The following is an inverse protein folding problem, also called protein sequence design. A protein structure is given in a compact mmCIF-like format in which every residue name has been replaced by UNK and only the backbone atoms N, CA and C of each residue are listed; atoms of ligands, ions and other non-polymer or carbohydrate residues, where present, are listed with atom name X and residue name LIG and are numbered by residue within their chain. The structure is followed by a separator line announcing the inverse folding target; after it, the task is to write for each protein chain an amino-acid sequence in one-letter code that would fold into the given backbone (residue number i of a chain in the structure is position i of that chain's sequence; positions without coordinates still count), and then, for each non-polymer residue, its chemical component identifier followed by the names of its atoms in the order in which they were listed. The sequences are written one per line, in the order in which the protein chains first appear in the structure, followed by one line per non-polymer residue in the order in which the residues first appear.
data_IF_474215000025
#
_entry.id   IF_474215000025
#
_cell.length_a   1.000
_cell.length_b   1.000
_cell.length_c   1.000
_cell.angle_alpha   90.00
_cell.angle_beta   90.00
_cell.angle_gamma   90.00
#
_symmetry.space_group_name_H-M   'P 1'
#
loop_
_entity.id
_entity.type
_entity.pdbx_description
1 polymer ?
#
# COMPACT_ATOMS: atom_id res chain seq x y z
N UNK A 1 -13.00 -14.35 10.30
CA UNK A 1 -11.95 -14.18 9.53
C UNK A 1 -11.10 -13.77 10.55
N UNK A 2 -9.80 -14.02 11.73
CA UNK A 2 -8.98 -13.75 12.02
C UNK A 2 -8.02 -12.82 11.50
N UNK A 3 -7.19 -12.15 11.88
CA UNK A 3 -6.23 -11.37 10.47
C UNK A 3 -5.39 -11.84 10.22
N UNK A 4 -5.24 -12.06 8.88
CA UNK A 4 -3.88 -13.06 8.26
C UNK A 4 -2.91 -11.96 8.44
N UNK A 5 -1.92 -12.51 9.49
CA UNK A 5 -0.70 -12.10 9.38
C UNK A 5 0.15 -11.52 8.44
N UNK A 6 -0.02 -13.07 7.34
CA UNK A 6 0.75 -13.15 6.59
C UNK A 6 0.04 -12.35 5.21
N UNK A 7 -1.24 -11.88 5.13
CA UNK A 7 -0.91 -10.67 4.04
C UNK A 7 -1.16 -9.41 4.48
N UNK A 8 -1.08 -8.97 5.78
CA UNK A 8 -0.32 -7.82 6.31
C UNK A 8 1.22 -7.45 6.06
N UNK A 9 1.88 -8.61 5.36
CA UNK A 9 3.43 -8.55 5.66
C UNK A 9 3.46 -8.63 3.95
N UNK A 10 2.64 -9.32 3.19
CA UNK A 10 2.63 -9.56 2.17
C UNK A 10 2.10 -8.17 1.80
N UNK A 11 1.25 -7.42 1.70
CA UNK A 11 1.03 -5.69 1.32
C UNK A 11 2.09 -5.07 1.72
N UNK A 12 2.90 -5.05 2.59
CA UNK A 12 3.62 -4.21 2.97
C UNK A 12 5.21 -4.27 2.25
N UNK A 13 5.34 -5.64 1.59
CA UNK A 13 5.94 -5.62 0.86
C UNK A 13 6.25 -5.26 -0.60
N UNK A 14 4.32 -5.74 -0.97
CA UNK A 14 4.26 -5.08 -2.10
C UNK A 14 4.72 -3.96 -2.60
N UNK A 15 4.40 -3.17 -1.33
CA UNK A 15 4.63 -1.27 -1.25
C UNK A 15 5.90 -1.38 -1.47
N UNK A 16 6.98 -1.96 -0.65
CA UNK A 16 8.23 -1.89 -0.81
C UNK A 16 8.64 -1.69 -2.15
N UNK A 17 7.88 -3.20 -3.00
CA UNK A 17 8.29 -3.48 -4.32
C UNK A 17 7.93 -1.80 -5.24
N UNK A 18 7.07 -1.61 -4.70
CA UNK A 18 6.31 -0.79 -5.70
C UNK A 18 7.27 1.18 -5.85
N UNK A 19 7.55 0.83 -4.39
CA UNK A 19 8.72 2.20 -3.92
C UNK A 19 9.60 2.13 -4.50
N UNK A 20 10.14 0.72 -5.01
CA UNK A 20 11.84 0.50 -5.31
C UNK A 20 11.76 0.50 -6.80
N UNK A 21 10.38 0.12 -7.58
CA UNK A 21 10.39 0.42 -9.16
C UNK A 21 10.12 1.62 -9.26
N UNK A 22 9.90 2.66 -8.93
CA UNK A 22 9.47 3.68 -9.57
C UNK A 22 10.39 4.96 -8.78
N UNK A 23 11.32 5.61 -9.98
CA UNK A 23 12.44 6.60 -10.11
C UNK A 23 11.85 8.05 -9.04
N UNK A 24 10.67 8.65 -9.40
CA UNK A 24 10.38 9.53 -8.85
C UNK A 24 9.74 9.55 -7.37
N UNK A 25 8.95 8.33 -7.49
CA UNK A 25 8.57 7.83 -5.87
C UNK A 25 9.62 8.07 -4.64
N UNK A 26 10.75 7.08 -5.28
CA UNK A 26 11.88 7.19 -4.74
C UNK A 26 12.37 8.57 -4.29
N UNK A 27 12.26 9.24 -4.86
CA UNK A 27 13.30 10.87 -4.71
C UNK A 27 12.08 11.83 -3.63
N UNK A 28 10.61 11.56 -4.30
CA UNK A 28 9.93 12.18 -3.15
C UNK A 28 9.36 12.01 -1.84
N UNK A 29 10.05 10.73 -1.45
CA UNK A 29 9.55 10.10 -0.30
C UNK A 29 10.26 8.83 0.00
N UNK A 30 10.42 8.78 1.60
CA UNK A 30 11.03 7.99 1.98
C UNK A 30 10.05 6.36 1.78
N UNK A 31 11.06 5.18 1.70
CA UNK A 31 9.99 4.07 1.58
C UNK A 31 9.61 3.91 3.11
N UNK A 32 9.70 4.03 3.94
CA UNK A 32 8.88 3.86 5.50
C UNK A 32 7.74 5.18 5.30
N UNK A 33 7.72 6.02 5.09
CA UNK A 33 6.90 7.03 5.11
C UNK A 33 5.90 7.13 3.81
N UNK A 34 6.29 6.30 2.42
CA UNK A 34 5.55 5.42 1.61
C UNK A 34 4.60 4.57 2.18
N UNK A 35 5.36 3.04 2.58
CA UNK A 35 4.48 2.31 3.62
C UNK A 35 3.34 2.86 4.84
N UNK A 36 3.93 3.81 5.31
CA UNK A 36 2.85 4.41 6.35
C UNK A 36 1.91 5.62 5.83
N UNK A 37 1.59 5.70 4.38
CA UNK A 37 0.87 6.14 4.05
C UNK A 37 -0.88 5.54 3.42
N UNK A 38 -0.42 4.11 3.52
CA UNK A 38 -1.01 2.68 3.35
C UNK A 38 -1.54 1.61 4.59
N UNK A 39 -2.13 2.06 5.43
CA UNK A 39 -1.88 1.13 7.03
C UNK A 39 -3.58 0.67 6.52
N UNK A 40 -3.20 -0.90 6.73
CA UNK A 40 -4.04 -1.98 6.66
C UNK A 40 -5.21 -1.45 7.81
N UNK A 41 -6.52 -1.14 7.28
CA UNK A 41 -7.79 -0.68 7.85
C UNK A 41 -8.68 -2.40 7.99
N UNK A 42 -9.67 -2.19 8.88
CA UNK A 42 -10.16 -3.41 9.22
C UNK A 42 -12.06 -2.69 9.84
N UNK A 43 -13.05 -3.08 8.82
CA UNK A 43 -14.34 -2.68 9.02
C UNK A 43 -14.95 -4.42 9.29
N UNK A 44 -15.38 -4.16 10.45
CA UNK A 44 -16.37 -6.12 10.32
C UNK A 44 -15.58 -7.41 10.12
N UNK A 45 -14.79 -7.48 10.56
CA UNK A 45 -13.26 -7.91 9.98
C UNK A 45 -13.06 -8.05 8.76
N UNK A 46 -13.51 -7.16 7.81
CA UNK A 46 -13.16 -6.98 6.38
C UNK A 46 -11.98 -6.07 6.12
N UNK A 47 -10.71 -5.77 5.48
CA UNK A 47 -10.05 -5.22 5.01
C UNK A 47 -10.48 -4.14 4.37
N UNK A 48 -10.16 -2.91 4.72
CA UNK A 48 -10.74 -1.82 3.80
C UNK A 48 -9.80 -1.77 2.80
N UNK A 49 -10.27 -0.94 1.78
CA UNK A 49 -9.42 -0.89 0.63
C UNK A 49 -8.82 0.56 0.87
N UNK A 50 -7.56 0.98 0.94
CA UNK A 50 -7.20 2.15 0.95
C UNK A 50 -7.31 3.23 0.27
N UNK A 51 -7.47 4.67 0.91
CA UNK A 51 -7.96 6.10 0.51
C UNK A 51 -7.04 6.07 -0.31
N UNK A 52 -6.76 7.29 -1.42
CA UNK A 52 -5.76 8.41 -2.14
C UNK A 52 -5.17 9.11 -0.80
N UNK A 53 -3.69 9.09 -0.68
CA UNK A 53 -3.57 10.09 0.47
C UNK A 53 -3.23 10.91 -0.53
N UNK A 54 -3.91 12.36 0.38
CA UNK A 54 -3.53 13.48 -0.56
C UNK A 54 -2.03 14.28 -0.55
N UNK A 55 -0.62 13.54 -0.79
CA UNK A 55 0.06 13.72 -0.47
C UNK A 55 1.01 13.88 -1.73
N UNK A 56 1.92 14.51 -1.87
CA UNK A 56 2.59 14.82 -3.22
C UNK A 56 3.87 13.16 -2.89
N UNK A 57 4.12 12.81 -4.23
CA UNK A 57 4.51 11.27 -4.70
C UNK A 57 3.86 10.18 -4.66
N UNK A 58 2.62 10.36 -4.46
CA UNK A 58 1.73 9.07 -5.12
C UNK A 58 0.64 9.88 -6.00
N UNK A 59 1.19 9.73 -7.74
CA UNK A 59 0.54 9.54 -8.67
C UNK A 59 -0.71 8.47 -8.52
N UNK A 60 -2.01 8.90 -9.79
CA UNK A 60 -2.71 8.32 -10.19
C UNK A 60 -1.95 6.95 -10.56
N UNK A 61 -1.11 6.60 -10.62
CA UNK A 61 -0.17 5.20 -11.55
C UNK A 61 0.32 4.69 -10.46
N UNK A 62 0.76 5.38 -9.18
CA UNK A 62 1.12 4.68 -8.27
C UNK A 62 0.20 3.89 -6.91
N UNK A 63 -0.76 4.76 -7.36
CA UNK A 63 -2.27 4.36 -6.82
C UNK A 63 -2.62 3.60 -6.88
N UNK A 64 -2.76 3.06 -7.99
CA UNK A 64 -3.43 2.08 -8.65
C UNK A 64 -2.80 0.67 -8.65
N UNK A 65 -1.12 0.89 -8.30
CA UNK A 65 -0.68 -0.13 -8.17
C UNK A 65 -0.86 -0.49 -6.76
N UNK A 66 -0.90 -0.12 -5.96
CA UNK A 66 -1.49 -0.04 -4.42
C UNK A 66 -2.93 -0.28 -4.83
N UNK A 67 -3.90 -0.18 -5.04
CA UNK A 67 -4.60 -0.97 -5.30
C UNK A 67 -4.68 -2.41 -5.37
N UNK A 68 -3.85 -2.60 -6.90
CA UNK A 68 -4.06 -4.14 -7.42
C UNK A 68 -3.06 -4.62 -6.58
N UNK A 69 -1.86 -3.98 -5.84
CA UNK A 69 -1.43 -5.10 -4.62
C UNK A 69 -2.47 -5.07 -3.01
N UNK A 70 -3.32 -4.29 -3.17
CA UNK A 70 -4.16 -4.42 -1.91
C UNK A 70 -5.15 -6.11 -1.79
N UNK A 71 -5.62 -5.74 -3.64
CA UNK A 71 -6.53 -6.62 -4.07
C UNK A 71 -6.20 -7.97 -4.13
N UNK A 72 -4.48 -8.05 -4.32
CA UNK A 72 -3.72 -9.54 -4.36
C UNK A 72 -3.46 -10.32 -3.26
N UNK A 73 -3.52 -9.12 -1.88
CA UNK A 73 -3.23 -9.62 -0.72
C UNK A 73 -4.36 -10.10 0.14
N UNK A 74 -5.30 -9.58 -0.24
CA UNK A 74 -6.41 -9.25 0.35
C UNK A 74 -8.04 -9.85 0.01
N UNK A 75 -8.09 -10.58 -1.46
CA UNK A 75 -9.18 -10.97 -1.92
C UNK A 75 -9.16 -12.76 -1.87
#
# INVERSE_FOLDING_TARGET
MKNDPLSVALFEMRLEEIHRGDPWLRYEISIRDFVALFPVRYKNGRPVRPDHPATYGVDREVFLKVLVAFSQCFN
#
